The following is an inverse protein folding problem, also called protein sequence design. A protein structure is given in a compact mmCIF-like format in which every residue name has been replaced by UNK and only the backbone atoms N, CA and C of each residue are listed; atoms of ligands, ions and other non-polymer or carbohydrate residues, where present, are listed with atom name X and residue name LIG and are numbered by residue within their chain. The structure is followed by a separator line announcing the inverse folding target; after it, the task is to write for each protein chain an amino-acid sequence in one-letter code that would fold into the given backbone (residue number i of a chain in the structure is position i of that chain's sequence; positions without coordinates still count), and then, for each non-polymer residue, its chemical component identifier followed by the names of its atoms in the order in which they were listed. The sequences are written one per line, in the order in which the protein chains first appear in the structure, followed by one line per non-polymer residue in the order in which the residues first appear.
data_IF_126691758721
#
_entry.id   IF_126691758721
#
_cell.length_a   1.000
_cell.length_b   1.000
_cell.length_c   1.000
_cell.angle_alpha   90.00
_cell.angle_beta   90.00
_cell.angle_gamma   90.00
#
_symmetry.space_group_name_H-M   'P 1'
#
loop_
_entity.id
_entity.type
_entity.pdbx_description
1 polymer ?
#
# COMPACT_ATOMS: atom_id res chain seq x y z
N UNK A 1 -6.19 4.97 -20.03
CA UNK A 1 -5.46 5.12 -19.46
C UNK A 1 -4.20 6.38 -20.28
N UNK A 2 -4.39 7.04 -21.30
CA UNK A 2 -3.70 8.18 -21.97
C UNK A 2 -3.51 9.68 -21.27
N UNK A 3 -5.02 10.15 -20.34
CA UNK A 3 -4.85 10.42 -19.05
C UNK A 3 -4.15 10.88 -18.26
N UNK A 4 -3.78 9.62 -17.61
CA UNK A 4 -2.90 9.39 -16.48
C UNK A 4 -1.38 9.27 -17.23
N UNK A 5 -0.97 8.78 -18.33
CA UNK A 5 0.07 8.86 -19.05
C UNK A 5 0.68 10.48 -19.14
N UNK A 6 -0.46 11.20 -19.60
CA UNK A 6 -0.04 12.64 -19.68
C UNK A 6 -0.53 13.82 -18.57
N UNK A 7 -0.39 12.53 -17.19
CA UNK A 7 -0.70 13.55 -15.87
C UNK A 7 -2.03 14.42 -15.22
N UNK A 8 -2.79 14.17 -16.19
CA UNK A 8 -4.67 14.48 -16.31
C UNK A 8 -5.38 13.53 -14.79
N UNK A 9 -5.06 13.93 -13.75
CA UNK A 9 -5.84 12.86 -13.17
C UNK A 9 -7.33 13.80 -12.57
N UNK A 10 -7.73 14.54 -12.75
CA UNK A 10 -9.24 15.05 -12.68
C UNK A 10 -9.77 14.62 -13.80
N UNK A 11 -9.30 14.31 -14.87
CA UNK A 11 -10.42 14.37 -16.09
C UNK A 11 -10.25 12.71 -16.10
N UNK A 12 -9.35 12.17 -15.84
CA UNK A 12 -8.91 10.78 -15.51
C UNK A 12 -10.31 9.67 -14.36
N UNK A 13 -10.01 10.60 -13.49
CA UNK A 13 -11.28 9.97 -12.26
C UNK A 13 -12.38 10.10 -12.45
N UNK A 14 -12.52 11.60 -13.06
CA UNK A 14 -14.49 11.59 -13.35
C UNK A 14 -15.08 10.91 -15.13
N UNK A 15 -13.83 10.38 -15.75
CA UNK A 15 -13.55 9.24 -16.44
C UNK A 15 -13.99 7.91 -15.68
N UNK A 16 -13.31 7.32 -14.74
CA UNK A 16 -13.98 6.27 -14.11
C UNK A 16 -14.75 6.42 -13.34
N UNK A 17 -15.36 7.54 -12.82
CA UNK A 17 -16.65 7.31 -12.10
C UNK A 17 -17.85 7.16 -12.83
N UNK A 18 -17.65 7.74 -14.23
CA UNK A 18 -18.56 7.40 -15.02
C UNK A 18 -19.05 6.14 -15.47
N UNK A 19 -17.86 5.71 -15.85
CA UNK A 19 -17.26 3.98 -15.91
C UNK A 19 -18.37 2.82 -15.42
N UNK A 20 -18.01 3.52 -13.42
CA UNK A 20 -17.94 2.68 -12.73
C UNK A 20 -19.44 2.63 -12.78
N UNK A 21 -19.84 3.59 -13.02
CA UNK A 21 -21.39 4.55 -12.93
C UNK A 21 -22.42 3.01 -13.65
N UNK A 22 -21.81 2.86 -14.83
CA UNK A 22 -22.64 1.80 -15.77
C UNK A 22 -22.06 0.22 -15.69
N UNK A 23 -20.40 0.07 -15.49
CA UNK A 23 -19.92 -1.16 -15.53
C UNK A 23 -20.17 -1.97 -14.62
N UNK A 24 -21.17 -1.60 -13.52
CA UNK A 24 -21.46 -2.49 -11.92
C UNK A 24 -20.48 -1.72 -11.39
N UNK A 25 -21.01 -1.06 -9.51
CA UNK A 25 -20.59 -0.78 -8.19
C UNK A 25 -19.31 -1.86 -7.86
N UNK A 26 -17.90 -1.09 -8.20
CA UNK A 26 -17.16 -1.77 -7.65
C UNK A 26 -16.88 -0.53 -5.82
N UNK A 27 -16.66 -0.98 -5.29
CA UNK A 27 -16.77 -0.73 -3.53
C UNK A 27 -17.63 -0.18 -2.71
N UNK A 28 -16.75 -1.24 -1.53
CA UNK A 28 -18.39 -0.96 -0.59
C UNK A 28 -18.72 -0.04 -0.25
N UNK A 29 -20.06 0.34 -0.32
CA UNK A 29 -20.34 1.75 0.38
C UNK A 29 -20.23 3.00 -0.54
N UNK A 30 -19.49 2.62 -1.84
CA UNK A 30 -19.00 3.82 -2.83
C UNK A 30 -20.09 3.99 -3.44
N UNK A 31 -20.78 5.61 -3.38
CA UNK A 31 -21.46 5.98 -4.27
C UNK A 31 -20.82 6.61 -5.56
N UNK A 32 -20.96 6.49 -6.93
CA UNK A 32 -19.86 7.05 -7.96
C UNK A 32 -19.85 8.14 -8.39
N UNK A 33 -21.27 8.65 -8.03
CA UNK A 33 -22.24 9.61 -9.07
C UNK A 33 -21.62 11.05 -8.25
N UNK A 34 -22.21 10.41 -6.60
CA UNK A 34 -20.81 11.87 -5.33
C UNK A 34 -19.70 11.59 -5.43
N UNK A 35 -19.06 10.97 -5.86
CA UNK A 35 -17.83 10.74 -6.05
C UNK A 35 -17.23 11.95 -7.53
N UNK A 36 -17.97 11.62 -8.99
CA UNK A 36 -17.84 11.84 -9.51
C UNK A 36 -18.20 13.76 -9.47
N UNK A 37 -19.41 13.95 -8.54
CA UNK A 37 -19.30 15.35 -8.15
C UNK A 37 -18.29 16.13 -7.17
N UNK A 38 -17.91 15.46 -6.16
CA UNK A 38 -16.60 15.55 -5.72
C UNK A 38 -15.45 15.97 -6.35
N UNK A 39 -15.02 15.62 -7.17
CA UNK A 39 -13.68 14.96 -8.20
C UNK A 39 -12.59 14.46 -7.29
N UNK A 40 -11.35 14.50 -7.88
CA UNK A 40 -10.04 13.87 -7.48
C UNK A 40 -10.36 14.83 -5.93
N UNK A 41 -9.88 14.33 -4.74
CA UNK A 41 -9.12 14.57 -3.49
C UNK A 41 -7.94 15.04 -3.91
N UNK A 42 -7.52 16.25 -3.49
CA UNK A 42 -6.19 16.95 -4.30
C UNK A 42 -4.86 16.90 -3.19
N UNK A 43 -5.69 16.03 -2.16
CA UNK A 43 -4.56 15.29 -1.30
C UNK A 43 -3.97 14.45 -2.16
N UNK A 44 -4.96 13.43 -2.18
CA UNK A 44 -4.84 12.16 -3.00
C UNK A 44 -4.00 12.25 -4.57
N UNK A 45 -4.22 13.47 -5.24
CA UNK A 45 -3.43 14.09 -6.55
C UNK A 45 -1.90 14.59 -6.03
N UNK A 46 -1.96 14.97 -5.32
CA UNK A 46 -0.85 15.36 -4.36
C UNK A 46 0.33 13.88 -4.34
N UNK A 47 -0.39 13.08 -3.51
CA UNK A 47 0.41 11.82 -3.58
C UNK A 47 0.41 10.76 -4.30
N UNK A 48 -1.00 10.86 -5.67
CA UNK A 48 -0.18 9.81 -6.73
C UNK A 48 0.66 10.50 -7.92
N UNK A 49 0.61 11.66 -8.04
CA UNK A 49 1.59 12.47 -8.23
C UNK A 49 2.86 12.19 -8.10
N UNK A 50 3.31 11.73 -6.97
CA UNK A 50 4.44 11.41 -6.61
C UNK A 50 4.97 9.54 -7.12
N UNK A 51 3.92 8.78 -7.38
CA UNK A 51 4.37 7.81 -7.79
C UNK A 51 5.07 7.97 -9.51
N UNK A 52 4.83 8.87 -9.83
CA UNK A 52 5.44 9.35 -11.26
C UNK A 52 6.88 9.45 -11.35
N UNK A 53 7.88 9.85 -10.31
CA UNK A 53 9.16 9.22 -9.57
C UNK A 53 10.28 8.09 -9.94
N UNK A 54 9.19 7.17 -9.68
CA UNK A 54 9.50 5.55 -9.50
C UNK A 54 10.41 5.32 -11.21
N UNK A 55 11.18 4.65 -11.11
CA UNK A 55 11.71 4.40 -12.39
C UNK A 55 11.10 2.86 -12.99
N UNK A 56 9.48 3.22 -13.02
CA UNK A 56 9.22 2.22 -13.95
C UNK A 56 8.50 2.46 -15.63
N UNK A 57 7.86 1.97 -16.45
CA UNK A 57 7.30 2.62 -17.46
C UNK A 57 6.02 3.16 -17.17
N UNK A 58 5.95 4.70 -17.81
CA UNK A 58 4.99 5.34 -17.49
C UNK A 58 3.51 4.25 -17.54
N UNK A 59 3.38 3.42 -18.55
CA UNK A 59 1.73 2.12 -18.48
C UNK A 59 1.78 1.77 -17.34
N UNK A 60 2.67 1.03 -16.95
CA UNK A 60 3.02 0.75 -15.41
C UNK A 60 1.66 1.40 -14.49
N UNK A 61 3.19 2.31 -14.39
CA UNK A 61 2.47 3.36 -13.52
C UNK A 61 0.88 4.11 -13.84
N UNK A 62 0.39 4.04 -14.79
CA UNK A 62 -1.08 4.42 -15.07
C UNK A 62 -1.99 3.25 -14.67
N UNK A 63 -1.04 2.11 -14.85
CA UNK A 63 -2.18 0.93 -14.79
C UNK A 63 -2.45 1.10 -12.93
N UNK A 64 -1.59 1.16 -12.47
CA UNK A 64 -1.54 1.62 -10.82
C UNK A 64 -2.33 2.23 -10.24
N UNK A 65 -2.39 3.82 -11.27
CA UNK A 65 -3.08 5.01 -10.26
C UNK A 65 -4.71 4.27 -10.94
N UNK A 66 -4.94 4.07 -12.00
CA UNK A 66 -6.00 3.75 -12.69
C UNK A 66 -6.34 2.01 -11.02
N UNK A 67 -5.70 1.21 -10.72
CA UNK A 67 -6.42 0.25 -9.69
C UNK A 67 -6.72 1.07 -8.44
N UNK A 68 -5.85 1.90 -8.21
CA UNK A 68 -5.80 3.01 -6.87
C UNK A 68 -7.49 3.71 -6.67
N UNK A 69 -7.76 4.20 -8.06
CA UNK A 69 -8.28 5.37 -8.16
C UNK A 69 -9.87 4.42 -8.57
N UNK A 70 -9.79 3.78 -9.25
CA UNK A 70 -10.94 2.69 -9.77
C UNK A 70 -11.60 1.82 -8.39
N UNK A 71 -10.35 1.18 -7.81
CA UNK A 71 -10.76 0.21 -6.77
C UNK A 71 -10.39 -1.27 -7.58
N UNK A 72 -10.17 -0.97 -9.10
CA UNK A 72 -10.17 -2.47 -9.32
C UNK A 72 -8.92 -2.93 -8.71
N UNK A 73 -8.98 -4.60 -8.67
CA UNK A 73 -7.39 -5.62 -8.19
C UNK A 73 -6.48 -5.47 -9.29
N UNK A 74 -5.60 -5.26 -8.19
CA UNK A 74 -4.47 -5.59 -9.46
C UNK A 74 -3.83 -6.86 -10.45
N UNK A 75 -4.82 -7.90 -9.83
CA UNK A 75 -5.15 -8.79 -10.79
C UNK A 75 -6.06 -8.49 -12.16
N UNK A 76 -6.63 -7.55 -11.64
CA UNK A 76 -7.73 -7.65 -13.00
C UNK A 76 -6.99 -6.54 -14.06
N UNK A 77 -6.49 -5.43 -13.32
CA UNK A 77 -5.74 -4.68 -13.97
C UNK A 77 -4.57 -5.44 -14.70
N UNK A 78 -4.03 -6.22 -13.94
CA UNK A 78 -2.50 -6.92 -14.83
C UNK A 78 -3.29 -8.39 -15.63
N UNK A 79 -4.29 -8.45 -15.88
CA UNK A 79 -4.82 -9.40 -17.02
C UNK A 79 -5.21 -8.34 -18.17
N UNK A 80 -6.09 -6.90 -17.67
CA UNK A 80 -5.95 -6.12 -18.96
C UNK A 80 -5.13 -5.66 -19.65
N UNK A 81 -4.06 -5.07 -18.41
CA UNK A 81 -2.27 -5.23 -19.49
C UNK A 81 -1.71 -6.15 -20.13
N UNK A 82 -2.34 -6.92 -20.12
CA UNK A 82 -1.81 -8.49 -20.90
C UNK A 82 -2.20 -8.81 -22.16
N UNK A 83 -3.47 -8.14 -22.11
CA UNK A 83 -4.43 -8.20 -23.47
C UNK A 83 -3.64 -7.41 -24.41
N UNK A 84 -2.78 -6.34 -24.17
CA UNK A 84 -1.85 -6.08 -24.82
C UNK A 84 -0.59 -6.22 -25.19
N UNK A 85 0.19 -6.40 -23.84
CA UNK A 85 1.41 -7.10 -23.61
C UNK A 85 1.39 -7.93 -22.96
N UNK A 86 1.19 -9.56 -24.10
CA UNK A 86 0.87 -11.08 -23.17
C UNK A 86 2.66 -11.17 -22.85
N UNK A 87 1.93 -12.51 -21.97
CA UNK A 87 3.51 -13.17 -21.21
C UNK A 87 4.20 -12.23 -20.27
N UNK A 88 3.98 -11.06 -19.12
CA UNK A 88 4.86 -10.16 -18.28
C UNK A 88 3.49 -10.31 -16.90
N UNK A 89 2.51 -10.70 -16.94
CA UNK A 89 1.64 -11.31 -15.80
C UNK A 89 1.91 -10.58 -14.45
N UNK A 90 2.97 -11.81 -14.08
CA UNK A 90 3.69 -11.80 -12.95
C UNK A 90 4.31 -10.38 -12.84
N UNK A 91 5.10 -9.95 -13.02
CA UNK A 91 5.93 -8.80 -13.86
C UNK A 91 4.88 -7.79 -12.79
N UNK A 92 3.80 -7.53 -13.84
CA UNK A 92 2.69 -6.58 -13.68
C UNK A 92 2.33 -6.84 -12.34
N UNK A 93 1.78 -7.72 -11.92
CA UNK A 93 1.26 -7.89 -11.03
C UNK A 93 2.34 -7.47 -9.59
N UNK A 94 3.68 -7.85 -9.93
CA UNK A 94 4.41 -7.15 -8.75
C UNK A 94 4.85 -5.67 -8.86
N UNK A 95 4.50 -5.16 -9.66
CA UNK A 95 4.77 -3.68 -9.99
C UNK A 95 3.87 -2.79 -9.66
N UNK A 96 2.75 -3.41 -9.90
CA UNK A 96 1.21 -3.10 -9.31
C UNK A 96 0.93 -3.17 -7.95
N UNK A 97 1.50 -4.00 -7.34
CA UNK A 97 1.49 -4.00 -5.86
C UNK A 97 2.48 -3.34 -4.72
N UNK A 98 3.55 -2.93 -5.12
CA UNK A 98 4.61 -2.25 -5.12
C UNK A 98 4.09 -0.99 -4.92
N UNK A 99 3.82 -0.12 -6.50
CA UNK A 99 3.02 1.23 -6.59
C UNK A 99 2.05 0.99 -5.41
N UNK A 100 0.74 0.35 -5.53
CA UNK A 100 0.11 0.36 -4.45
C UNK A 100 0.54 0.57 -2.58
N UNK A 101 1.85 -0.36 -2.51
CA UNK A 101 1.98 -0.23 -1.27
C UNK A 101 2.99 0.62 -0.67
N UNK A 102 3.50 1.76 -1.97
CA UNK A 102 3.74 3.05 -2.09
C UNK A 102 3.01 4.28 -1.95
N UNK A 103 2.07 4.23 -2.57
CA UNK A 103 0.89 5.24 -2.29
C UNK A 103 0.07 4.59 -0.86
N UNK A 104 -0.32 3.38 -0.22
CA UNK A 104 -0.45 3.36 0.98
C UNK A 104 0.72 4.06 1.82
N UNK A 105 1.75 3.70 1.99
CA UNK A 105 2.59 4.29 2.45
C UNK A 105 2.99 6.02 2.86
N UNK A 106 2.92 6.36 1.65
CA UNK A 106 2.64 8.23 1.73
C UNK A 106 1.56 8.70 2.39
N UNK A 107 0.21 8.01 1.89
CA UNK A 107 -0.76 8.42 2.19
C UNK A 107 -1.07 8.08 4.01
N UNK A 108 -0.04 7.26 4.36
CA UNK A 108 0.28 6.99 6.07
C UNK A 108 0.90 8.32 6.68
N UNK A 109 1.36 8.54 5.68
CA UNK A 109 2.54 9.23 6.24
C UNK A 109 1.61 10.81 6.42
N UNK A 110 0.99 11.27 5.04
CA UNK A 110 0.21 12.66 5.11
C UNK A 110 -0.85 12.45 6.31
N UNK A 111 -1.49 11.29 6.46
CA UNK A 111 -2.50 11.58 7.80
C UNK A 111 -1.80 11.87 8.71
N UNK A 112 -1.02 11.01 8.94
CA UNK A 112 0.42 11.13 10.51
C UNK A 112 0.82 12.81 10.64
N UNK A 113 1.34 13.10 9.54
CA UNK A 113 1.26 14.51 9.73
C UNK A 113 0.76 15.68 9.87
N UNK A 114 -0.77 15.31 9.40
CA UNK A 114 -1.95 15.97 9.46
C UNK A 114 -2.65 16.01 10.94
N UNK A 115 -2.36 14.76 11.57
CA UNK A 115 -2.50 14.73 13.18
C UNK A 115 -1.44 15.37 13.96
N UNK A 116 -0.97 15.72 13.62
CA UNK A 116 0.37 16.59 14.13
C UNK A 116 1.73 15.04 14.78
N UNK A 117 1.77 13.96 13.90
CA UNK A 117 2.32 13.21 14.45
C UNK A 117 3.41 13.51 14.09
N UNK A 118 4.90 13.04 14.76
CA UNK A 118 6.11 13.11 14.20
C UNK A 118 6.72 11.82 13.97
N UNK A 119 6.76 10.87 14.19
CA UNK A 119 7.14 9.61 14.47
C UNK A 119 6.38 8.31 13.73
N UNK A 120 6.40 7.33 12.77
CA UNK A 120 5.65 6.00 12.39
C UNK A 120 6.32 5.02 13.10
N UNK A 121 5.68 4.14 13.50
CA UNK A 121 6.18 2.85 13.90
C UNK A 121 6.40 1.49 12.51
N UNK A 122 7.22 1.07 12.42
CA UNK A 122 7.54 0.06 10.92
C UNK A 122 6.71 -0.94 12.01
N UNK A 123 5.91 -2.21 10.95
CA UNK A 123 5.23 -3.06 11.67
C UNK A 123 5.25 -4.09 10.22
N UNK A 124 5.99 -5.16 10.37
CA UNK A 124 6.46 -6.12 9.98
C UNK A 124 5.23 -7.71 9.98
N UNK A 125 4.45 -8.24 8.86
CA UNK A 125 4.39 -9.33 10.11
C UNK A 125 4.86 -10.45 10.48
N UNK A 126 4.08 -11.07 11.49
CA UNK A 126 4.45 -12.02 11.96
C UNK A 126 4.42 -13.54 11.61
N UNK A 127 5.21 -14.22 10.51
CA UNK A 127 5.37 -15.38 9.54
C UNK A 127 7.03 -15.70 9.41
N UNK A 128 6.80 -16.92 8.85
CA UNK A 128 7.90 -17.56 8.28
C UNK A 128 8.34 -16.92 7.05
N UNK A 129 7.71 -15.98 6.17
CA UNK A 129 8.06 -15.00 5.22
C UNK A 129 8.34 -13.91 5.06
N UNK A 130 7.99 -13.63 6.45
CA UNK A 130 8.62 -12.27 6.42
C UNK A 130 10.84 -12.01 6.35
N UNK A 131 10.55 -11.14 5.83
CA UNK A 131 12.10 -11.45 5.16
C UNK A 131 12.88 -11.03 6.58
N UNK A 132 14.21 -10.79 6.41
CA UNK A 132 15.26 -10.84 7.72
C UNK A 132 15.51 -9.01 7.60
N UNK A 133 15.49 -8.10 6.69
CA UNK A 133 15.46 -6.82 6.55
C UNK A 133 14.47 -6.27 7.22
N UNK A 134 13.22 -6.72 6.33
CA UNK A 134 11.73 -6.04 7.44
C UNK A 134 11.70 -6.43 8.74
N UNK A 135 12.44 -7.85 8.97
CA UNK A 135 11.91 -8.22 10.33
C UNK A 135 12.95 -7.52 11.30
N UNK A 136 14.11 -7.02 10.92
CA UNK A 136 14.85 -5.74 11.70
C UNK A 136 14.63 -4.30 12.17
N UNK A 137 13.37 -4.54 11.10
CA UNK A 137 12.91 -3.10 11.38
C UNK A 137 11.38 -2.91 12.01
N UNK A 138 11.15 -4.01 12.35
CA UNK A 138 9.68 -4.52 12.88
C UNK A 138 9.79 -3.89 14.59
N UNK A 139 9.01 -3.06 14.62
CA UNK A 139 9.08 -1.95 16.07
C UNK A 139 9.60 -0.81 16.35
N UNK A 140 10.15 -0.49 14.94
CA UNK A 140 11.40 0.47 15.21
C UNK A 140 10.45 1.92 14.68
N UNK A 141 10.66 2.91 15.84
CA UNK A 141 10.24 4.23 15.50
C UNK A 141 10.82 4.92 14.78
N UNK A 142 10.60 5.44 13.82
CA UNK A 142 11.48 6.27 12.51
C UNK A 142 10.29 8.05 12.48
N UNK A 143 11.39 8.96 12.16
CA UNK A 143 10.72 10.29 12.23
C UNK A 143 10.36 10.32 11.10
N UNK A 144 9.10 11.35 10.91
CA UNK A 144 8.27 11.21 9.56
C UNK A 144 9.12 11.89 8.15
N UNK A 145 9.69 12.95 9.12
CA UNK A 145 11.10 13.47 8.11
C UNK A 145 12.26 12.82 7.92
N UNK A 146 12.44 12.35 8.15
CA UNK A 146 13.61 11.60 7.59
C UNK A 146 13.51 9.62 6.90
N UNK A 147 12.20 9.58 7.39
CA UNK A 147 11.52 8.65 6.43
C UNK A 147 11.85 8.58 5.17
N UNK A 148 12.04 7.19 4.35
CA UNK A 148 12.26 7.04 2.97
C UNK A 148 12.13 5.53 2.62
N UNK A 149 10.84 5.32 1.78
CA UNK A 149 10.96 4.47 1.24
C UNK A 149 11.65 3.53 0.45
N UNK A 150 11.84 1.97 1.01
CA UNK A 150 12.57 1.37 1.01
C UNK A 150 14.04 1.26 1.43
N UNK A 151 14.08 2.52 2.65
CA UNK A 151 15.38 2.02 3.36
C UNK A 151 14.94 2.13 4.63
N UNK A 152 14.05 2.73 5.29
CA UNK A 152 13.30 2.34 6.99
C UNK A 152 12.03 2.43 7.06
N UNK A 153 10.88 2.83 5.76
CA UNK A 153 9.75 2.80 5.21
C UNK A 153 9.61 1.47 4.20
N UNK A 154 8.42 1.17 4.18
CA UNK A 154 7.73 0.04 3.52
C UNK A 154 7.37 1.12 2.37
N UNK A 155 7.16 0.52 0.91
CA UNK A 155 7.86 -1.62 1.22
C UNK A 155 9.35 -1.13 0.84
N UNK A 156 10.07 -1.76 1.44
CA UNK A 156 11.24 -2.43 1.44
C UNK A 156 11.57 -3.26 0.56
N UNK A 157 10.98 -3.96 -0.40
CA UNK A 157 11.21 -4.50 -1.49
C UNK A 157 9.81 -4.67 -2.44
N UNK A 158 10.22 -5.42 -3.53
CA UNK A 158 8.94 -5.69 -4.08
C UNK A 158 8.01 -7.11 -3.41
N UNK A 159 7.02 -7.37 -3.11
CA UNK A 159 5.96 -7.85 -2.37
C UNK A 159 6.31 -7.76 -1.04
N UNK A 160 6.35 -6.74 -0.28
CA UNK A 160 6.55 -6.04 0.99
C UNK A 160 5.51 -6.72 1.56
N UNK A 161 4.96 -6.81 2.67
CA UNK A 161 3.66 -6.89 3.65
C UNK A 161 4.17 -6.28 4.84
N UNK A 162 4.59 -5.36 5.04
CA UNK A 162 4.76 -4.24 6.21
C UNK A 162 4.39 -2.97 6.17
N UNK A 163 3.73 -2.67 6.94
CA UNK A 163 2.78 -1.42 7.32
C UNK A 163 3.71 -0.42 8.30
N UNK A 164 3.09 0.92 8.52
CA UNK A 164 2.73 2.36 9.22
C UNK A 164 2.17 1.92 10.66
N UNK A 165 2.64 2.16 11.54
CA UNK A 165 1.34 2.41 12.98
C UNK A 165 1.49 3.87 12.77
N UNK A 166 0.60 4.78 13.16
CA UNK A 166 0.40 5.74 13.00
C UNK A 166 0.14 6.03 14.32
N UNK A 167 0.19 7.32 15.37
CA UNK A 167 -0.94 7.57 16.32
C UNK A 167 -0.62 7.14 17.84
N UNK A 168 0.50 6.38 17.94
CA UNK A 168 0.63 5.44 18.94
C UNK A 168 2.32 5.27 19.54
N UNK A 169 2.36 5.88 20.76
CA UNK A 169 3.61 5.47 21.33
C UNK A 169 4.21 3.54 21.17
N UNK A 170 5.36 3.44 21.26
CA UNK A 170 5.60 2.03 21.63
C UNK A 170 5.54 1.48 22.81
N UNK A 171 4.86 2.30 24.28
CA UNK A 171 4.28 1.89 25.51
C UNK A 171 3.10 1.31 25.29
N UNK A 172 2.04 2.02 24.44
CA UNK A 172 0.72 1.86 24.26
C UNK A 172 0.68 0.39 23.18
N UNK A 173 1.62 0.06 22.44
CA UNK A 173 1.54 -0.70 21.22
C UNK A 173 1.76 -2.07 22.29
N UNK A 174 3.11 -1.92 23.00
CA UNK A 174 3.24 -2.86 23.95
C UNK A 174 2.30 -3.71 24.92
N UNK A 175 1.01 -2.78 24.74
CA UNK A 175 -0.52 -3.23 25.73
C UNK A 175 -1.63 -4.14 24.51
N UNK A 176 -0.78 -3.82 23.32
CA UNK A 176 -1.74 -4.48 22.37
C UNK A 176 -1.17 -5.87 22.15
N UNK A 177 -2.40 -6.70 21.13
CA UNK A 177 -2.20 -8.04 20.68
C UNK A 177 -1.78 -7.95 19.05
N UNK A 178 -1.13 -8.98 18.78
CA UNK A 178 -0.52 -8.85 17.19
C UNK A 178 -1.37 -10.24 16.84
N UNK A 179 -1.80 -10.22 15.30
CA UNK A 179 -1.57 -11.17 15.10
C UNK A 179 -0.47 -12.37 14.35
N UNK A 180 0.01 -13.20 14.00
CA UNK A 180 0.90 -14.02 13.78
C UNK A 180 0.13 -14.86 12.74
N UNK A 181 1.07 -15.94 12.21
CA UNK A 181 1.16 -17.33 11.73
C UNK A 181 1.79 -18.10 12.31
N UNK A 182 1.10 -18.96 12.92
CA UNK A 182 2.16 -20.16 13.07
C UNK A 182 2.50 -20.72 12.95
N UNK A 183 4.26 -21.24 12.65
CA UNK A 183 4.82 -21.87 11.58
C UNK A 183 4.39 -23.05 11.25
N UNK A 184 4.28 -23.84 12.56
CA UNK A 184 4.00 -25.30 12.36
C UNK A 184 2.57 -25.78 12.34
N UNK A 185 1.63 -24.96 12.55
CA UNK A 185 0.07 -25.50 12.21
C UNK A 185 -0.27 -24.35 11.13
N UNK A 186 0.10 -23.51 10.57
CA UNK A 186 -0.68 -22.45 9.39
C UNK A 186 -1.69 -21.99 9.71
N UNK A 187 -1.54 -21.71 11.09
CA UNK A 187 -3.23 -21.03 11.48
C UNK A 187 -3.06 -19.68 11.74
N UNK A 188 -3.81 -18.57 12.09
CA UNK A 188 -3.72 -17.77 12.41
C UNK A 188 -4.20 -17.37 13.66
N UNK A 189 -3.46 -16.80 14.77
CA UNK A 189 -3.29 -16.94 16.03
C UNK A 189 -3.24 -15.11 16.11
N UNK A 190 -3.36 -14.61 17.62
CA UNK A 190 -3.68 -13.56 18.63
C UNK A 190 -2.77 -14.00 19.78
N UNK A 191 -1.34 -13.36 19.64
CA UNK A 191 -0.76 -13.30 20.80
C UNK A 191 -0.48 -11.83 21.42
N UNK A 192 0.26 -11.55 23.01
CA UNK A 192 0.53 -10.13 22.99
C UNK A 192 1.92 -9.88 21.83
N UNK A 193 1.82 -8.54 22.20
CA UNK A 193 2.86 -7.53 21.43
C UNK A 193 4.43 -8.05 21.51
N UNK A 194 4.78 -8.39 20.80
CA UNK A 194 5.97 -9.01 20.48
C UNK A 194 6.87 -8.34 19.25
N UNK A 195 8.01 -8.74 18.81
CA UNK A 195 8.57 -7.49 17.77
C UNK A 195 8.84 -9.01 17.16
N UNK A 196 9.38 -8.64 15.58
CA UNK A 196 9.66 -10.41 14.67
C UNK A 196 10.17 -10.98 15.28
N UNK A 197 12.14 -10.08 15.89
CA UNK A 197 12.67 -11.34 16.25
C UNK A 197 12.45 -11.67 17.53
N UNK A 198 11.65 -11.17 18.06
CA UNK A 198 11.42 -11.91 19.46
C UNK A 198 10.33 -13.26 18.86
N UNK A 199 9.40 -12.84 17.99
CA UNK A 199 8.67 -13.76 17.33
C UNK A 199 9.49 -14.74 16.59
N UNK A 200 10.76 -14.95 15.57
CA UNK A 200 11.37 -15.69 15.38
C UNK A 200 11.92 -16.55 16.40
N UNK A 201 12.83 -16.15 17.22
CA UNK A 201 13.77 -16.46 18.45
C UNK A 201 12.44 -17.89 19.65
N UNK A 202 11.19 -17.29 19.32
CA UNK A 202 10.22 -18.18 20.08
C UNK A 202 10.00 -19.61 19.25
N UNK A 203 9.24 -18.78 17.91
CA UNK A 203 8.53 -19.86 16.85
C UNK A 203 9.10 -20.63 15.93
N UNK A 204 10.31 -20.31 15.71
CA UNK A 204 11.10 -20.18 14.27
C UNK A 204 12.81 -21.21 14.94
N UNK A 205 12.91 -21.45 16.02
CA UNK A 205 14.04 -22.28 16.68
C UNK A 205 14.72 -23.30 15.54
#
# INVERSE_FOLDING_TARGET
MDLMKSRQLSEAYAIICRWRMISGRQGLGLDWEKELRKGLNPEDDVILRQLYAESLPPKVISSAIYAILSGASNLDVAKMYCEIYPGVRAEIESQLRYLQSVYSTLKALKDAEETGEKYVIFTADLDSRTCPLCGKLDGKRIKISEGVIGVNLPPMHSGCRCTLICGMAVCELKKLKRRMRNPQTNKSEVIPYITYTQWKKKYLN
#
